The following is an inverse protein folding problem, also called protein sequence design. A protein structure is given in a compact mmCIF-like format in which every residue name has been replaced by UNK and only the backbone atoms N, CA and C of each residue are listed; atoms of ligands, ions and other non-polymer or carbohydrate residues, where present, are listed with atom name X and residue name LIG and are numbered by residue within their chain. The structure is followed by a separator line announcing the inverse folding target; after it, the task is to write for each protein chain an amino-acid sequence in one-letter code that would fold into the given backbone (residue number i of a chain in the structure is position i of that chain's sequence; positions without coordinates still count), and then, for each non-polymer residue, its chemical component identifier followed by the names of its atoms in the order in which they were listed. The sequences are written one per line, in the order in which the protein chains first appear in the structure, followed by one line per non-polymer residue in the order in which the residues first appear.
data_IF_006270032616
#
_entry.id   IF_006270032616
#
_cell.length_a   1.000
_cell.length_b   1.000
_cell.length_c   1.000
_cell.angle_alpha   90.00
_cell.angle_beta   90.00
_cell.angle_gamma   90.00
#
_symmetry.space_group_name_H-M   'P 1'
#
loop_
_entity.id
_entity.type
_entity.pdbx_description
1 polymer ?
#
# COMPACT_ATOMS: atom_id res chain seq x y z
N UNK A 1 5.89 21.47 6.51
CA UNK A 1 5.73 21.51 5.25
C UNK A 1 6.59 20.19 4.79
N UNK A 2 5.76 18.48 4.61
CA UNK A 2 7.10 17.78 4.39
C UNK A 2 7.49 17.79 2.91
N UNK A 3 8.53 17.16 2.67
CA UNK A 3 9.71 17.47 1.41
C UNK A 3 9.65 15.89 0.98
N UNK A 4 9.73 15.68 -0.50
CA UNK A 4 10.40 14.67 -0.56
C UNK A 4 11.73 14.48 -0.74
N UNK A 5 12.11 13.08 -1.56
CA UNK A 5 13.63 12.82 -1.78
C UNK A 5 14.66 13.72 -2.52
N UNK A 6 13.31 14.34 -3.73
CA UNK A 6 14.15 15.45 -4.23
C UNK A 6 13.95 17.13 -4.45
N UNK A 7 13.60 17.01 -2.49
CA UNK A 7 13.58 18.35 -2.29
C UNK A 7 11.59 19.33 -2.86
N UNK A 8 10.94 18.39 -3.66
CA UNK A 8 9.59 18.95 -3.50
C UNK A 8 8.55 19.00 -2.27
N UNK A 9 8.12 19.58 -2.16
CA UNK A 9 6.31 19.61 -1.43
C UNK A 9 5.84 18.31 -1.51
N UNK A 10 5.94 17.49 -0.83
CA UNK A 10 4.91 16.04 -0.63
C UNK A 10 3.02 16.93 -0.65
N UNK A 11 2.52 17.35 -1.62
CA UNK A 11 1.47 17.54 -1.55
C UNK A 11 0.50 16.53 -0.74
N UNK A 12 -0.36 17.91 -0.16
CA UNK A 12 -1.44 16.67 0.97
C UNK A 12 -2.55 15.97 -0.06
N UNK A 13 -3.04 15.01 0.07
CA UNK A 13 -4.30 14.23 -0.98
C UNK A 13 -5.14 15.05 -0.59
N UNK A 14 -5.68 15.01 -2.06
CA UNK A 14 -7.34 15.83 -2.39
C UNK A 14 -8.30 14.85 -0.98
N UNK A 15 -8.59 15.73 -0.48
CA UNK A 15 -9.90 14.75 0.32
C UNK A 15 -11.37 14.56 0.01
N UNK A 16 -11.39 15.87 -0.95
CA UNK A 16 -12.79 15.76 -1.97
C UNK A 16 -12.54 14.15 -3.03
N UNK A 17 -11.75 14.25 -3.67
CA UNK A 17 -11.19 13.13 -4.67
C UNK A 17 -11.30 12.07 -3.96
N UNK A 18 -10.21 11.83 -2.90
CA UNK A 18 -9.84 10.48 -2.54
C UNK A 18 -9.79 10.28 -1.12
N UNK A 19 -11.18 10.35 -0.55
CA UNK A 19 -11.57 10.51 0.92
C UNK A 19 -10.89 9.83 1.46
N UNK A 20 -11.27 8.17 0.87
CA UNK A 20 -10.68 6.93 1.64
C UNK A 20 -8.82 7.07 2.07
N UNK A 21 -7.81 7.65 0.99
CA UNK A 21 -6.73 7.47 1.00
C UNK A 21 -6.58 8.96 2.21
N UNK A 22 -7.25 10.13 1.85
CA UNK A 22 -7.04 11.09 2.98
C UNK A 22 -7.52 10.93 4.83
N UNK A 23 -8.52 9.57 4.87
CA UNK A 23 -8.59 9.38 6.17
C UNK A 23 -7.82 8.79 6.91
N UNK A 24 -7.04 9.10 7.84
CA UNK A 24 -6.16 8.62 8.70
C UNK A 24 -7.01 7.52 9.95
N UNK A 25 -6.64 6.45 10.19
CA UNK A 25 -7.14 5.76 10.93
C UNK A 25 -6.83 6.03 12.50
N UNK A 26 -7.97 6.38 13.40
CA UNK A 26 -7.67 6.86 14.74
C UNK A 26 -8.64 5.99 15.66
N UNK A 27 -8.08 6.39 16.95
CA UNK A 27 -8.74 5.25 18.30
C UNK A 27 -7.84 4.49 18.50
N UNK A 28 -8.12 3.82 19.80
CA UNK A 28 -7.01 2.88 20.54
C UNK A 28 -6.88 1.68 19.97
N UNK A 29 -7.71 1.29 19.05
CA UNK A 29 -7.49 0.11 18.42
C UNK A 29 -6.35 0.68 17.06
N UNK A 30 -6.49 1.33 16.69
CA UNK A 30 -5.33 1.70 15.85
C UNK A 30 -4.22 1.81 16.30
N UNK A 31 -3.55 2.76 17.13
CA UNK A 31 -2.87 2.85 17.66
C UNK A 31 -1.85 1.67 18.06
N UNK A 32 -2.77 0.80 18.51
CA UNK A 32 -2.55 -0.46 19.56
C UNK A 32 -1.49 -1.67 18.08
N UNK A 33 -2.74 -1.52 17.16
CA UNK A 33 -2.74 -2.33 15.95
C UNK A 33 -1.18 -1.71 15.07
N UNK A 34 -1.07 -0.33 14.85
CA UNK A 34 -0.06 0.51 14.71
C UNK A 34 1.22 -0.07 15.29
N UNK A 35 1.35 0.00 16.43
CA UNK A 35 2.92 0.02 17.09
C UNK A 35 3.10 -1.58 17.20
N UNK A 36 2.03 -2.49 16.74
CA UNK A 36 2.35 -3.80 16.43
C UNK A 36 3.09 -3.93 15.07
N UNK A 37 2.70 -3.12 14.06
CA UNK A 37 2.25 -3.14 12.72
C UNK A 37 4.03 -2.71 12.61
N UNK A 38 4.45 -1.47 13.44
CA UNK A 38 5.60 -0.66 13.78
C UNK A 38 6.98 -2.13 13.84
N UNK A 39 6.59 -2.46 15.11
CA UNK A 39 7.39 -3.14 15.08
C UNK A 39 7.93 -4.43 14.43
N UNK A 40 6.68 -4.81 13.84
CA UNK A 40 7.03 -6.53 12.41
C UNK A 40 7.39 -5.38 11.71
N UNK A 41 7.33 -5.02 11.21
CA UNK A 41 7.75 -4.00 9.64
C UNK A 41 9.32 -3.35 9.98
N UNK A 42 9.54 -3.10 10.94
CA UNK A 42 11.15 -3.39 11.59
C UNK A 42 11.92 -4.18 11.63
N UNK A 43 11.60 -5.22 12.01
CA UNK A 43 11.92 -6.35 12.12
C UNK A 43 11.86 -7.36 10.83
N UNK A 44 11.13 -6.87 9.88
CA UNK A 44 11.18 -7.50 8.83
C UNK A 44 11.95 -6.68 7.65
N UNK A 45 12.04 -5.10 7.49
CA UNK A 45 12.92 -4.30 6.71
C UNK A 45 14.52 -4.59 7.27
N UNK A 46 14.51 -5.25 8.66
CA UNK A 46 15.97 -5.38 8.98
C UNK A 46 16.62 -6.32 8.36
N UNK A 47 15.81 -7.39 7.73
CA UNK A 47 16.26 -8.43 7.16
C UNK A 47 16.01 -8.54 5.57
N UNK A 48 15.89 -7.03 5.06
CA UNK A 48 15.41 -7.46 3.80
C UNK A 48 16.76 -6.31 3.27
N UNK A 49 17.16 -6.73 1.77
CA UNK A 49 18.37 -5.92 0.95
C UNK A 49 17.81 -4.40 0.85
N UNK A 50 17.23 -3.76 1.81
CA UNK A 50 16.57 -2.23 1.13
C UNK A 50 17.26 -1.18 2.48
N UNK A 51 17.07 -0.24 2.36
CA UNK A 51 17.29 0.70 3.47
C UNK A 51 15.55 1.52 4.06
N UNK A 52 15.63 1.62 5.16
CA UNK A 52 14.19 2.49 5.30
C UNK A 52 14.94 3.76 5.98
N UNK A 53 14.89 4.89 6.04
CA UNK A 53 14.77 6.47 6.74
C UNK A 53 13.99 6.99 7.27
N UNK A 54 14.07 7.63 8.53
CA UNK A 54 13.12 7.71 9.15
C UNK A 54 13.16 9.50 9.02
N UNK A 55 12.45 10.22 9.62
CA UNK A 55 12.44 11.41 10.14
C UNK A 55 13.22 11.81 11.26
N UNK A 56 13.57 10.97 12.52
CA UNK A 56 14.31 11.20 13.17
C UNK A 56 15.89 10.37 12.54
N UNK A 57 16.17 10.22 11.49
CA UNK A 57 17.55 10.39 11.19
C UNK A 57 18.18 8.84 11.43
N UNK A 58 16.82 8.04 11.85
CA UNK A 58 17.44 6.18 12.01
C UNK A 58 17.23 5.88 10.60
N UNK A 59 17.92 4.43 10.20
CA UNK A 59 18.21 4.17 9.09
C UNK A 59 18.20 2.35 9.56
N UNK A 60 17.12 1.71 8.83
CA UNK A 60 16.83 0.62 9.50
C UNK A 60 17.42 0.04 8.05
N UNK A 61 17.67 -1.44 7.82
CA UNK A 61 18.31 -2.34 6.94
C UNK A 61 19.82 -2.35 6.53
N UNK A 62 20.16 -2.33 4.96
CA UNK A 62 21.23 -2.58 4.86
C UNK A 62 21.71 -0.96 4.98
N UNK A 63 22.83 -0.60 5.37
CA UNK A 63 24.38 0.23 5.15
C UNK A 63 24.07 0.97 3.48
N UNK A 64 24.11 -0.16 2.50
CA UNK A 64 24.05 -0.24 1.00
C UNK A 64 23.18 1.13 0.61
N UNK A 65 23.96 2.71 0.32
CA UNK A 65 23.23 3.54 -0.24
C UNK A 65 22.41 2.71 -1.60
N UNK A 66 23.18 1.80 -2.30
CA UNK A 66 22.66 1.56 -4.05
C UNK A 66 21.50 0.61 -3.98
N UNK A 67 21.36 0.74 -2.67
CA UNK A 67 19.76 -0.38 -2.33
C UNK A 67 18.70 0.32 -2.14
N UNK A 68 17.76 -0.29 -3.06
CA UNK A 68 16.52 0.50 -2.68
C UNK A 68 16.32 0.83 -1.13
N UNK A 69 15.81 2.23 -1.54
CA UNK A 69 15.53 3.35 -0.16
C UNK A 69 13.96 3.90 -0.06
N UNK A 70 13.39 3.45 1.13
CA UNK A 70 12.16 3.83 1.51
C UNK A 70 12.65 4.78 2.82
N UNK A 71 11.65 6.18 2.69
CA UNK A 71 11.91 7.25 2.77
C UNK A 71 10.70 7.43 3.45
N UNK A 72 10.52 7.69 4.95
CA UNK A 72 9.56 7.64 5.99
C UNK A 72 9.30 9.00 6.36
N UNK A 73 8.04 9.87 5.44
CA UNK A 73 8.15 10.91 6.47
C UNK A 73 6.81 11.25 7.61
N UNK A 74 6.09 10.31 7.26
CA UNK A 74 4.59 10.35 8.67
C UNK A 74 5.19 8.82 9.01
N UNK A 75 5.71 8.47 9.90
CA UNK A 75 5.96 7.24 10.48
C UNK A 75 4.07 6.90 11.64
N UNK A 76 3.88 8.05 11.93
CA UNK A 76 2.48 7.56 13.18
C UNK A 76 1.29 7.36 11.98
N UNK A 77 1.11 7.64 10.88
CA UNK A 77 -0.36 7.68 10.29
C UNK A 77 0.43 6.17 8.81
N UNK A 78 1.76 6.14 8.35
CA UNK A 78 2.03 4.62 7.75
C UNK A 78 1.67 3.65 8.74
N UNK A 79 2.06 3.29 10.23
CA UNK A 79 1.87 2.16 11.00
C UNK A 79 0.30 1.56 10.98
N UNK A 80 -0.70 3.13 11.35
CA UNK A 80 -1.89 2.78 11.36
C UNK A 80 -2.40 2.52 10.58
N UNK A 81 -2.03 3.11 9.25
CA UNK A 81 -2.33 2.91 8.18
C UNK A 81 -2.10 1.08 7.90
N UNK A 82 -1.20 0.48 8.08
CA UNK A 82 -0.21 -0.77 7.95
C UNK A 82 -1.24 -1.55 8.71
N UNK A 83 -1.42 -1.30 10.40
CA UNK A 83 -2.46 -1.86 11.38
C UNK A 83 -3.83 -1.99 11.27
N UNK A 84 -4.21 -1.08 10.43
CA UNK A 84 -5.23 -1.67 10.22
C UNK A 84 -6.30 -2.04 8.91
N UNK A 85 -5.22 -1.89 7.86
CA UNK A 85 -5.26 -2.31 6.21
C UNK A 85 -4.71 -3.49 5.96
N UNK A 86 -3.39 -3.51 6.55
CA UNK A 86 -2.64 -4.44 6.63
C UNK A 86 -1.71 -3.83 4.77
N UNK A 87 -1.51 -4.68 3.92
CA UNK A 87 -0.55 -4.06 2.58
C UNK A 87 -1.78 -3.08 1.94
N UNK A 88 -2.98 -3.24 1.72
CA UNK A 88 -4.01 -1.90 1.19
C UNK A 88 -3.42 -0.69 2.26
N UNK A 89 -3.02 -0.78 3.35
CA UNK A 89 -3.15 0.42 4.48
C UNK A 89 -1.27 0.56 3.82
N UNK A 90 -0.81 -0.14 3.46
CA UNK A 90 0.86 -0.07 3.04
C UNK A 90 0.67 0.96 1.19
N UNK A 91 -0.20 0.52 0.71
CA UNK A 91 -0.08 1.25 -0.50
C UNK A 91 -1.28 2.40 -0.59
N UNK A 92 -1.82 2.93 0.45
CA UNK A 92 -2.38 3.79 0.79
C UNK A 92 -1.72 4.60 1.51
N UNK A 93 -0.68 4.63 2.31
CA UNK A 93 0.23 5.63 3.02
C UNK A 93 1.25 6.14 2.13
N UNK A 94 1.51 5.06 0.78
CA UNK A 94 2.65 5.80 0.17
C UNK A 94 1.64 6.99 -1.18
N UNK A 95 0.30 6.69 -1.60
CA UNK A 95 -0.79 7.88 -2.24
C UNK A 95 -0.69 8.96 -1.33
N UNK A 96 -0.80 8.40 0.31
CA UNK A 96 -0.67 9.53 0.91
C UNK A 96 0.58 10.46 1.28
N UNK A 97 1.74 9.97 0.84
CA UNK A 97 2.37 10.66 0.99
C UNK A 97 3.28 10.62 2.26
N UNK A 98 2.65 9.46 3.45
CA UNK A 98 3.81 9.14 4.28
C UNK A 98 4.64 8.56 4.46
N UNK A 99 4.94 7.84 3.01
CA UNK A 99 6.53 7.69 2.38
C UNK A 99 7.04 7.58 0.84
N UNK A 100 8.21 8.14 0.67
CA UNK A 100 7.94 8.20 -0.86
C UNK A 100 9.58 6.98 -0.95
N UNK A 101 10.00 6.91 -2.27
CA UNK A 101 10.92 5.84 -2.84
C UNK A 101 11.43 6.36 -4.16
N UNK A 102 12.93 6.62 -3.84
CA UNK A 102 13.68 6.77 -5.68
C UNK A 102 13.42 5.82 -6.68
N UNK A 103 12.78 4.30 -5.81
CA UNK A 103 12.47 3.19 -6.78
C UNK A 103 12.06 2.61 -5.71
N UNK A 104 10.64 2.69 -6.71
CA UNK A 104 9.30 2.03 -5.67
C UNK A 104 9.17 0.80 -6.36
N UNK A 105 9.78 0.74 -7.48
CA UNK A 105 9.79 -0.82 -8.05
C UNK A 105 10.69 -2.19 -7.39
N UNK A 106 11.80 -1.12 -7.42
CA UNK A 106 12.50 -2.35 -6.89
C UNK A 106 12.72 -2.05 -5.64
N UNK A 107 12.17 -1.79 -4.66
CA UNK A 107 11.78 -1.74 -3.54
C UNK A 107 10.54 -2.58 -2.87
N UNK A 108 9.67 -2.78 -4.04
CA UNK A 108 8.37 -3.63 -3.90
C UNK A 108 8.70 -4.90 -4.17
N UNK A 109 9.21 -4.94 -5.30
CA UNK A 109 10.29 -6.68 -5.36
C UNK A 109 10.94 -7.24 -4.34
N UNK A 110 11.72 -6.20 -3.53
CA UNK A 110 13.10 -6.75 -2.67
C UNK A 110 11.09 -7.53 -1.34
N UNK A 111 10.68 -6.74 -1.20
CA UNK A 111 9.39 -6.83 -0.32
C UNK A 111 8.28 -8.25 -0.72
N UNK A 112 8.31 -8.44 -1.64
CA UNK A 112 7.19 -8.95 -2.67
C UNK A 112 8.07 -10.90 -2.47
N UNK A 113 9.43 -10.58 -2.65
CA UNK A 113 10.34 -11.91 -2.76
C UNK A 113 10.19 -12.26 -1.84
N UNK A 114 9.49 -11.90 -0.61
CA UNK A 114 10.47 -12.50 0.98
C UNK A 114 8.77 -12.12 1.47
N UNK A 115 7.77 -11.87 1.05
CA UNK A 115 6.37 -11.09 1.88
C UNK A 115 5.66 -12.37 2.83
N UNK A 116 5.94 -13.99 2.39
CA UNK A 116 5.30 -15.09 2.97
C UNK A 116 6.12 -14.96 4.09
N UNK A 117 7.70 -14.36 4.59
CA UNK A 117 8.31 -15.00 5.40
C UNK A 117 8.05 -13.75 6.42
N UNK A 118 7.95 -12.69 6.05
CA UNK A 118 7.34 -11.18 6.52
C UNK A 118 6.58 -11.17 7.67
N UNK A 119 5.39 -11.95 6.81
CA UNK A 119 4.12 -12.72 8.05
C UNK A 119 4.08 -13.28 8.82
N UNK A 120 4.61 -13.57 10.35
CA UNK A 120 4.98 -15.00 11.53
C UNK A 120 3.78 -15.74 11.26
N UNK A 121 3.90 -17.11 10.93
CA UNK A 121 2.79 -18.36 10.98
C UNK A 121 1.99 -17.89 12.06
N UNK A 122 2.16 -17.20 13.14
CA UNK A 122 1.39 -17.22 14.78
C UNK A 122 0.01 -16.19 14.04
N UNK A 123 0.81 -15.44 13.09
CA UNK A 123 -0.24 -14.22 12.56
C UNK A 123 -0.97 -14.10 11.55
N UNK A 124 -0.80 -15.65 10.84
CA UNK A 124 -1.42 -16.02 9.69
C UNK A 124 -2.76 -16.77 10.01
N UNK A 125 -2.46 -17.58 11.65
CA UNK A 125 -3.57 -17.98 12.16
C UNK A 125 -4.87 -17.27 12.85
N UNK A 126 -4.46 -15.59 12.48
CA UNK A 126 -5.27 -14.29 13.07
C UNK A 126 -5.98 -14.03 11.58
N UNK A 127 -5.68 -14.61 10.26
CA UNK A 127 -5.85 -13.78 8.91
C UNK A 127 -7.10 -13.55 9.12
N UNK A 128 -8.09 -14.62 9.32
CA UNK A 128 -9.66 -14.46 9.23
C UNK A 128 -9.97 -13.69 10.23
N UNK A 129 -9.36 -12.85 11.31
CA UNK A 129 -9.88 -11.93 12.43
C UNK A 129 -9.40 -10.31 11.50
N UNK A 130 -8.44 -10.38 10.88
CA UNK A 130 -7.55 -9.56 10.41
C UNK A 130 -8.24 -8.89 9.19
N UNK A 131 -8.34 -9.90 8.42
CA UNK A 131 -9.04 -9.51 6.81
C UNK A 131 -10.65 -8.99 7.24
N UNK A 132 -10.44 -7.54 6.66
CA UNK A 132 -11.40 -6.70 6.70
C UNK A 132 -12.83 -7.30 5.94
N UNK A 133 -13.63 -7.93 6.88
CA UNK A 133 -15.01 -8.76 6.20
C UNK A 133 -15.15 -7.83 5.60
N UNK A 134 -15.49 -8.19 4.34
CA UNK A 134 -15.40 -7.34 3.06
C UNK A 134 -17.76 -6.86 3.22
N UNK A 135 -17.58 -5.61 3.33
CA UNK A 135 -19.35 -5.35 3.44
C UNK A 135 -20.15 -6.28 2.16
N UNK A 136 -21.07 -6.73 3.32
CA UNK A 136 -21.97 -7.90 2.38
C UNK A 136 -22.48 -7.57 1.15
N UNK A 137 -22.77 -5.69 0.99
CA UNK A 137 -22.74 -5.31 -0.70
C UNK A 137 -21.77 -5.27 -1.44
N UNK A 138 -20.59 -5.95 -0.76
CA UNK A 138 -19.88 -6.35 -1.89
C UNK A 138 -20.20 -7.84 -2.23
N UNK A 139 -20.40 -8.58 -1.99
CA UNK A 139 -21.08 -9.65 -2.14
C UNK A 139 -21.36 -10.16 -3.50
N UNK A 140 -20.99 -11.11 -4.48
CA UNK A 140 -21.63 -11.53 -5.66
C UNK A 140 -22.64 -12.26 -5.50
N UNK A 141 -23.77 -11.24 -5.74
CA UNK A 141 -25.10 -11.20 -5.75
C UNK A 141 -25.57 -11.08 -6.94
N UNK A 142 -26.67 -11.22 -7.48
CA UNK A 142 -27.22 -10.86 -8.89
C UNK A 142 -27.49 -9.73 -9.64
N UNK A 143 -27.94 -8.98 -8.26
CA UNK A 143 -28.49 -7.36 -8.01
C UNK A 143 -26.81 -6.69 -7.41
N UNK A 144 -25.93 -7.36 -7.25
CA UNK A 144 -24.56 -6.27 -6.99
C UNK A 144 -23.33 -6.63 -7.86
N UNK A 145 -23.83 -7.93 -8.57
CA UNK A 145 -23.09 -8.53 -9.91
C UNK A 145 -22.93 -7.30 -10.68
N UNK A 146 -24.25 -6.70 -11.79
CA UNK A 146 -24.37 -6.10 -12.43
C UNK A 146 -23.48 -4.45 -11.83
N UNK A 147 -23.83 -3.82 -10.92
CA UNK A 147 -23.15 -2.65 -9.98
C UNK A 147 -21.60 -2.94 -10.20
N UNK A 148 -20.87 -3.76 -9.82
CA UNK A 148 -19.62 -4.91 -9.52
C UNK A 148 -18.76 -4.49 -11.13
N UNK A 149 -19.96 -5.12 -12.06
CA UNK A 149 -19.15 -5.02 -13.45
C UNK A 149 -19.17 -3.11 -14.11
N UNK A 150 -20.16 -2.61 -13.83
CA UNK A 150 -20.42 -1.10 -13.81
C UNK A 150 -19.15 -0.13 -13.40
N UNK A 151 -19.14 -0.77 -11.92
CA UNK A 151 -17.88 -0.02 -11.16
C UNK A 151 -16.46 -0.43 -11.84
N UNK A 152 -16.17 -1.60 -12.10
CA UNK A 152 -14.80 -2.24 -13.28
C UNK A 152 -14.82 -1.54 -14.40
N UNK A 153 -16.00 -1.08 -15.31
CA UNK A 153 -15.78 -0.89 -15.99
C UNK A 153 -16.22 0.69 -16.39
N UNK A 154 -16.65 1.30 -15.37
CA UNK A 154 -16.55 2.99 -15.42
C UNK A 154 -15.09 3.62 -15.11
N UNK A 155 -14.49 2.73 -15.02
CA UNK A 155 -12.99 3.37 -15.22
C UNK A 155 -12.98 4.35 -16.69
N UNK A 156 -12.07 5.61 -16.06
CA UNK A 156 -12.51 6.39 -17.19
C UNK A 156 -11.23 6.06 -18.26
N UNK A 157 -11.70 6.58 -19.72
CA UNK A 157 -11.32 5.96 -21.26
C UNK A 157 -9.74 6.74 -20.60
N UNK A 158 -9.64 7.77 -20.04
CA UNK A 158 -8.31 8.40 -19.74
C UNK A 158 -7.37 7.45 -18.81
N UNK A 159 -7.69 6.83 -17.96
CA UNK A 159 -7.25 5.72 -17.00
C UNK A 159 -6.84 5.13 -18.02
N UNK A 160 -7.50 4.08 -18.54
CA UNK A 160 -7.11 3.23 -19.81
C UNK A 160 -6.12 3.86 -20.60
N UNK A 161 -6.11 4.78 -21.27
CA UNK A 161 -5.25 5.55 -22.48
C UNK A 161 -3.65 5.58 -21.48
N UNK A 162 -3.55 5.32 -20.41
CA UNK A 162 -2.62 5.32 -19.42
C UNK A 162 -1.52 4.26 -19.88
N UNK A 163 -1.97 2.94 -19.88
CA UNK A 163 -1.49 1.33 -19.58
C UNK A 163 -1.91 1.05 -21.06
N UNK A 164 -3.26 1.18 -21.82
CA UNK A 164 -3.41 0.48 -22.97
C UNK A 164 -2.73 1.18 -23.83
N UNK A 165 -3.17 0.40 -25.26
CA UNK A 165 -2.77 0.59 -26.50
C UNK A 165 -3.71 1.40 -27.41
N UNK A 166 -3.88 1.85 -28.68
CA UNK A 166 -4.57 2.86 -29.03
C UNK A 166 -5.87 1.82 -29.53
N UNK A 167 -5.95 0.82 -29.47
CA UNK A 167 -6.53 -0.20 -29.59
C UNK A 167 -8.10 -0.26 -28.47
N UNK A 168 -7.36 0.03 -27.31
CA UNK A 168 -7.80 -0.18 -25.84
C UNK A 168 -8.54 -1.29 -25.42
N UNK A 169 -7.51 -2.43 -26.15
CA UNK A 169 -7.71 -3.75 -25.85
C UNK A 169 -7.45 -4.32 -24.31
N UNK A 170 -7.88 -4.21 -23.34
CA UNK A 170 -8.13 -4.45 -21.51
C UNK A 170 -7.67 -6.44 -21.66
N UNK A 171 -8.34 -6.78 -22.70
CA UNK A 171 -8.02 -8.25 -22.27
C UNK A 171 -8.59 -8.73 -23.57
N UNK A 172 -7.45 -10.01 -23.98
CA UNK A 172 -7.49 -10.46 -25.54
C UNK A 172 -7.62 -12.29 -25.07
N UNK A 173 -8.70 -13.17 -25.51
CA UNK A 173 -8.37 -14.53 -25.07
C UNK A 173 -7.92 -15.16 -26.16
N UNK A 174 -6.83 -16.17 -25.70
CA UNK A 174 -5.98 -16.49 -27.15
C UNK A 174 -6.39 -18.15 -27.47
N UNK A 175 -7.55 -18.56 -28.49
CA UNK A 175 -8.07 -19.95 -28.81
C UNK A 175 -7.20 -20.35 -29.66
N UNK A 176 -6.92 -21.31 -29.42
CA UNK A 176 -5.85 -22.58 -29.95
C UNK A 176 -6.88 -23.28 -30.76
N UNK A 177 -6.61 -23.25 -32.48
CA UNK A 177 -7.93 -23.90 -32.84
C UNK A 177 -7.32 -25.56 -33.51
#
# INVERSE_FOLDING_TARGET
MTIDVSGQAIAAVDSERWPAVARVPHGPVSVTAGAIADTLFRRAAARLPIRVMYPDGTVIGAADPTLPTMVVHRPETLVRRVGRYGLIGFGESYMAGDWTSADPAGLLTEFGKRLAELIPPVLQRFRPLAVVRHPRSHLNSISQARRNVADHYDLSNDLFGEFLDETMTYSSALFET
#
